data_IF_690594483075
#
_entry.id   IF_690594483075
#
_cell.length_a   1.000
_cell.length_b   1.000
_cell.length_c   1.000
_cell.angle_alpha   90.00
_cell.angle_beta   90.00
_cell.angle_gamma   90.00
#
_symmetry.space_group_name_H-M   'P 1'
#
loop_
_entity.id
_entity.type
_entity.pdbx_description
1 polymer ?
#
# COMPACT_ATOMS: atom_id res chain seq x y z
N UNK A 1 8.95 -41.42 32.99
CA UNK A 1 9.91 -40.20 32.35
C UNK A 1 9.66 -40.18 30.94
N UNK A 2 9.31 -40.90 30.16
CA UNK A 2 8.77 -41.07 28.70
C UNK A 2 6.94 -40.50 28.28
N UNK A 3 6.44 -41.09 29.32
CA UNK A 3 5.03 -40.65 29.19
C UNK A 3 5.12 -38.94 29.80
N UNK A 4 6.00 -38.73 30.87
CA UNK A 4 5.82 -37.22 31.56
C UNK A 4 6.81 -36.46 30.22
N UNK A 5 7.08 -36.72 29.28
CA UNK A 5 8.22 -36.05 28.61
C UNK A 5 7.01 -35.70 27.16
N UNK A 6 6.09 -36.73 26.96
CA UNK A 6 5.34 -36.59 26.10
C UNK A 6 3.64 -35.72 26.30
N UNK A 7 3.79 -35.68 27.34
CA UNK A 7 3.16 -34.45 28.13
C UNK A 7 3.34 -33.40 28.27
N UNK A 8 4.58 -33.13 27.96
CA UNK A 8 5.05 -31.98 28.31
C UNK A 8 5.01 -31.03 26.92
N UNK A 9 5.66 -32.04 25.78
CA UNK A 9 5.32 -31.76 24.45
C UNK A 9 3.97 -31.82 23.90
N UNK A 10 2.88 -32.12 24.32
CA UNK A 10 1.57 -32.16 24.11
C UNK A 10 0.95 -30.52 24.86
N UNK A 11 1.51 -30.49 25.71
CA UNK A 11 0.95 -28.83 26.87
C UNK A 11 1.75 -27.65 26.08
N UNK A 12 2.86 -27.86 25.41
CA UNK A 12 4.05 -26.89 24.60
C UNK A 12 3.41 -26.67 23.68
N UNK A 13 3.03 -27.89 23.07
CA UNK A 13 2.39 -27.52 21.22
C UNK A 13 0.95 -27.34 21.26
N UNK A 14 0.08 -27.42 22.97
CA UNK A 14 -1.30 -26.42 22.85
C UNK A 14 -1.08 -25.09 23.17
N UNK A 15 -0.22 -24.56 24.24
CA UNK A 15 0.10 -23.07 24.36
C UNK A 15 0.85 -22.17 23.31
N UNK A 16 1.64 -22.46 22.08
CA UNK A 16 2.12 -22.43 20.96
C UNK A 16 1.24 -21.62 19.74
N UNK A 17 -0.28 -21.86 20.14
CA UNK A 17 -1.02 -21.28 19.44
C UNK A 17 -1.09 -19.47 19.86
N UNK A 18 -0.06 -18.95 20.09
CA UNK A 18 -0.13 -17.38 19.96
C UNK A 18 -0.70 -17.17 19.11
N UNK A 19 -2.00 -16.56 19.21
CA UNK A 19 -2.50 -15.20 18.28
C UNK A 19 -1.76 -14.37 17.46
N UNK A 20 -1.34 -14.66 15.80
CA UNK A 20 0.11 -13.78 15.55
C UNK A 20 -0.06 -12.35 16.36
N UNK A 21 1.09 -11.69 17.03
CA UNK A 21 1.10 -10.09 17.26
C UNK A 21 1.30 -9.76 16.27
N UNK A 22 0.26 -8.79 16.27
CA UNK A 22 -0.44 -7.59 15.31
C UNK A 22 0.64 -6.93 15.52
N UNK A 23 1.46 -6.56 15.58
CA UNK A 23 2.33 -5.00 16.04
C UNK A 23 2.48 -4.26 14.14
N UNK A 24 3.06 -3.01 14.45
CA UNK A 24 3.74 -2.20 13.41
C UNK A 24 2.73 -1.33 12.13
N UNK A 25 2.55 -1.35 11.22
CA UNK A 25 2.36 -0.50 10.34
C UNK A 25 1.57 -1.89 8.75
N UNK A 26 0.55 -1.70 8.70
CA UNK A 26 -0.19 -2.43 7.78
C UNK A 26 -0.77 -2.32 6.92
N UNK A 27 -0.92 -2.37 5.28
CA UNK A 27 -1.33 -2.17 4.09
C UNK A 27 -2.18 -3.15 3.65
N UNK A 28 -3.39 -2.34 3.32
CA UNK A 28 -3.92 -3.41 1.91
C UNK A 28 -3.43 -3.73 0.81
N UNK A 29 -3.86 -4.62 0.28
CA UNK A 29 -3.86 -4.86 -0.87
C UNK A 29 -3.79 -6.28 -1.35
N UNK A 30 -4.12 -6.27 -2.81
CA UNK A 30 -4.67 -7.72 -3.48
C UNK A 30 -5.77 -7.95 -2.56
N UNK A 31 -7.00 -7.00 -2.60
CA UNK A 31 -8.11 -7.04 -2.00
C UNK A 31 -8.47 -8.13 -2.73
N UNK A 32 -9.65 -8.80 -2.54
CA UNK A 32 -10.34 -9.83 -3.15
C UNK A 32 -12.14 -9.44 -3.01
N UNK A 33 -12.72 -9.85 -4.16
CA UNK A 33 -13.89 -9.90 -3.92
C UNK A 33 -14.94 -11.15 -3.24
N UNK A 34 -15.73 -10.78 -2.15
CA UNK A 34 -16.33 -11.67 -1.49
C UNK A 34 -17.51 -12.51 -2.12
N UNK A 35 -18.27 -12.05 -3.00
CA UNK A 35 -19.11 -12.68 -4.04
C UNK A 35 -19.14 -12.38 -5.58
N UNK A 36 -18.74 -13.11 -6.64
CA UNK A 36 -18.29 -12.45 -7.69
C UNK A 36 -19.93 -11.79 -8.15
N UNK A 37 -21.11 -12.31 -7.76
CA UNK A 37 -22.41 -12.42 -8.63
C UNK A 37 -22.79 -10.55 -7.92
N UNK A 38 -22.35 -10.15 -6.51
CA UNK A 38 -22.48 -9.21 -5.88
C UNK A 38 -21.92 -7.53 -6.32
N UNK A 39 -22.62 -6.81 -6.39
CA UNK A 39 -22.01 -5.05 -6.38
C UNK A 39 -20.88 -4.96 -5.74
N UNK A 40 -19.74 -4.59 -6.06
CA UNK A 40 -18.04 -4.57 -5.66
C UNK A 40 -17.89 -3.03 -5.88
N UNK A 41 -16.70 -2.26 -5.35
CA UNK A 41 -16.20 -1.45 -5.70
C UNK A 41 -14.69 -1.53 -6.00
N UNK A 42 -14.20 -1.34 -7.01
CA UNK A 42 -12.57 -1.87 -7.46
C UNK A 42 -12.01 -1.05 -6.68
N UNK A 43 -10.42 -1.14 -6.68
CA UNK A 43 -9.35 0.05 -6.43
C UNK A 43 -9.19 0.53 -5.24
N UNK A 44 -9.97 -0.18 -3.70
CA UNK A 44 -9.67 0.26 -2.45
C UNK A 44 -8.46 -0.32 -1.82
N UNK A 45 -7.62 -0.44 -3.00
CA UNK A 45 -5.79 -0.58 -2.01
C UNK A 45 -5.51 0.67 -1.39
N UNK A 46 -4.40 -0.34 -0.75
CA UNK A 46 -3.56 0.88 0.22
C UNK A 46 -4.47 1.82 1.39
N UNK A 47 -4.81 0.68 1.79
CA UNK A 47 -5.38 1.47 3.54
C UNK A 47 -4.67 1.18 4.08
N UNK A 48 -4.30 1.70 5.53
CA UNK A 48 -3.18 1.81 5.89
C UNK A 48 -3.74 1.46 7.96
N UNK A 49 -3.41 0.70 8.36
CA UNK A 49 -3.61 0.61 9.57
C UNK A 49 -2.21 0.36 10.63
N UNK A 50 -1.98 1.48 11.58
CA UNK A 50 -0.98 1.73 12.34
C UNK A 50 -1.50 0.97 13.71
N UNK A 51 -1.05 -0.50 13.98
CA UNK A 51 -1.36 -1.12 15.27
C UNK A 51 -0.93 -0.14 16.86
N UNK A 52 0.33 0.18 16.26
CA UNK A 52 0.97 0.69 17.60
C UNK A 52 0.75 2.03 17.89
N UNK A 53 0.13 2.57 17.33
CA UNK A 53 -0.96 4.05 17.34
C UNK A 53 -2.11 4.10 17.29
N UNK A 54 -2.58 2.51 16.75
CA UNK A 54 -4.17 2.96 16.71
C UNK A 54 -4.71 3.76 15.94
N UNK A 55 -4.02 3.61 15.03
CA UNK A 55 -5.10 4.77 13.54
C UNK A 55 -4.86 3.96 12.17
N UNK A 56 -6.18 4.36 11.47
CA UNK A 56 -6.52 4.01 10.00
C UNK A 56 -6.28 5.44 9.80
N UNK A 57 -5.90 5.16 7.69
CA UNK A 57 -5.64 6.25 7.32
C UNK A 57 -5.51 5.21 5.63
N UNK A 58 -4.53 5.74 4.62
CA UNK A 58 -4.58 5.53 3.28
C UNK A 58 -3.38 5.99 2.42
N UNK A 59 -2.97 5.71 1.68
CA UNK A 59 -1.57 5.59 1.17
C UNK A 59 -1.59 7.09 0.52
N UNK A 60 -2.89 7.44 0.13
CA UNK A 60 -2.95 8.21 -0.93
C UNK A 60 -3.65 9.95 -0.11
N UNK A 61 -3.45 9.68 0.87
CA UNK A 61 -3.71 10.78 1.86
C UNK A 61 -3.14 11.09 3.01
N UNK A 62 -2.63 12.05 3.73
CA UNK A 62 -1.88 12.43 4.92
C UNK A 62 -3.16 12.23 6.39
N UNK A 63 -4.41 12.09 5.84
CA UNK A 63 -5.62 11.89 6.35
C UNK A 63 -5.73 10.68 7.56
N UNK A 64 -5.77 10.90 8.96
CA UNK A 64 -5.35 9.53 9.89
C UNK A 64 -6.85 10.15 10.48
N UNK A 65 -7.72 8.57 11.09
CA UNK A 65 -8.51 8.56 12.16
C UNK A 65 -8.15 7.73 13.09
N UNK A 66 -8.36 8.29 14.18
CA UNK A 66 -8.00 7.50 15.31
C UNK A 66 -8.86 6.42 15.73
N UNK A 67 -8.84 5.07 15.81
CA UNK A 67 -9.73 3.82 16.21
C UNK A 67 -9.13 3.32 17.29
N UNK A 68 -9.51 2.08 17.70
CA UNK A 68 -9.52 1.59 18.96
C UNK A 68 -9.16 -0.40 18.80
N UNK A 69 -8.39 -1.23 18.93
CA UNK A 69 -8.43 -1.59 18.62
C UNK A 69 -8.01 -3.13 19.93
N UNK A 70 -8.93 -3.96 20.09
CA UNK A 70 -9.20 -4.78 20.77
C UNK A 70 -8.28 -6.36 20.16
N UNK A 71 -6.93 -6.58 20.33
CA UNK A 71 -6.34 -7.68 20.32
C UNK A 71 -5.90 -8.93 20.96
N UNK A 72 -6.88 -8.74 21.89
CA UNK A 72 -7.68 -9.94 22.24
C UNK A 72 -8.47 -10.61 22.16
N UNK A 73 -9.64 -9.88 21.17
CA UNK A 73 -10.86 -10.37 20.20
C UNK A 73 -11.11 -10.49 18.59
N UNK A 74 -9.45 -9.90 18.41
CA UNK A 74 -9.38 -9.55 16.92
C UNK A 74 -10.06 -8.44 16.25
N UNK A 75 -10.26 -7.13 17.31
CA UNK A 75 -11.71 -6.56 16.57
C UNK A 75 -11.00 -5.15 16.48
N UNK A 76 -11.48 -4.32 15.50
CA UNK A 76 -11.19 -2.99 15.21
C UNK A 76 -12.57 -2.13 15.56
N UNK A 77 -12.07 -1.15 16.35
CA UNK A 77 -13.62 -0.21 16.54
C UNK A 77 -13.26 1.09 16.13
N UNK A 78 -14.11 1.69 15.03
CA UNK A 78 -14.35 3.20 14.64
C UNK A 78 -14.74 3.94 15.49
N UNK A 79 -13.99 5.19 16.09
CA UNK A 79 -14.65 6.36 16.66
C UNK A 79 -15.93 7.00 16.55
N UNK A 80 -15.63 6.88 14.91
CA UNK A 80 -17.00 7.81 14.61
C UNK A 80 -18.20 7.28 13.92
N UNK A 81 -18.32 5.64 14.32
CA UNK A 81 -19.70 4.77 13.70
C UNK A 81 -19.52 3.06 14.75
N UNK A 82 -20.56 2.89 14.87
CA UNK A 82 -20.60 1.78 15.64
C UNK A 82 -20.04 0.34 14.85
N UNK A 83 -19.42 0.68 13.47
CA UNK A 83 -19.07 -0.37 12.92
C UNK A 83 -17.87 -0.88 13.58
N UNK A 84 -18.14 -2.45 13.89
CA UNK A 84 -16.88 -3.03 14.85
C UNK A 84 -16.93 -3.91 13.71
N UNK A 85 -15.53 -4.03 13.31
CA UNK A 85 -14.84 -5.06 12.63
C UNK A 85 -14.08 -5.84 12.81
N UNK A 86 -14.15 -7.15 12.86
CA UNK A 86 -13.20 -8.66 13.15
C UNK A 86 -12.47 -8.46 12.02
N UNK A 87 -11.60 -8.83 12.63
CA UNK A 87 -9.97 -9.05 11.74
C UNK A 87 -9.55 -10.99 11.89
N UNK A 88 -9.36 -11.57 10.81
CA UNK A 88 -9.10 -12.78 11.20
C UNK A 88 -7.59 -12.96 10.44
N UNK A 89 -6.70 -13.80 10.76
CA UNK A 89 -5.52 -14.44 10.20
C UNK A 89 -5.72 -15.16 9.12
N UNK A 90 -5.14 -14.63 7.26
CA UNK A 90 -5.13 -14.89 6.15
C UNK A 90 -4.51 -15.38 5.68
N UNK A 91 -3.87 -16.28 5.31
CA UNK A 91 -2.62 -17.18 5.40
C UNK A 91 -1.65 -16.84 6.21
N UNK A 92 -0.17 -17.21 6.24
CA UNK A 92 0.72 -16.88 7.69
C UNK A 92 1.13 -15.65 7.86
N UNK A 93 1.02 -14.51 7.00
CA UNK A 93 1.91 -13.56 7.03
C UNK A 93 0.90 -12.17 6.64
N UNK A 94 -0.86 -12.17 6.52
CA UNK A 94 -1.63 -11.39 6.41
C UNK A 94 -2.97 -11.81 7.52
N UNK A 95 -3.62 -10.35 7.40
CA UNK A 95 -4.84 -10.42 7.77
C UNK A 95 -5.71 -9.61 6.88
N UNK A 96 -7.23 -10.69 6.98
CA UNK A 96 -8.12 -10.46 6.54
C UNK A 96 -9.29 -9.35 6.96
N UNK A 97 -9.97 -8.29 6.61
CA UNK A 97 -10.98 -7.18 6.89
C UNK A 97 -12.24 -7.09 6.11
N UNK A 98 -13.45 -7.60 6.47
CA UNK A 98 -14.44 -6.81 5.79
C UNK A 98 -14.77 -5.43 6.40
N UNK A 99 -14.78 -4.55 5.43
CA UNK A 99 -15.60 -3.42 5.69
C UNK A 99 -16.64 -3.20 5.36
N UNK A 100 -17.28 -4.07 4.82
CA UNK A 100 -18.47 -4.70 4.19
C UNK A 100 -18.44 -4.17 2.49
N UNK A 101 -19.56 -3.73 1.45
CA UNK A 101 -19.54 -3.38 0.02
C UNK A 101 -18.66 -4.79 -1.10
N UNK A 102 -18.64 -6.12 -0.16
CA UNK A 102 -18.58 -7.31 -0.60
C UNK A 102 -17.00 -7.26 -1.02
N UNK A 103 -16.06 -6.71 -0.48
CA UNK A 103 -15.02 -6.49 -0.48
C UNK A 103 -14.23 -7.05 0.94
N UNK A 104 -13.27 -7.90 0.98
CA UNK A 104 -12.13 -8.18 1.62
C UNK A 104 -10.84 -7.54 1.06
N UNK A 105 -10.09 -6.95 2.41
CA UNK A 105 -9.19 -6.14 2.48
C UNK A 105 -8.18 -6.92 2.87
N UNK A 106 -6.89 -7.30 2.22
CA UNK A 106 -5.92 -8.56 2.73
C UNK A 106 -4.94 -7.15 3.16
N UNK A 107 -4.49 -7.14 4.59
CA UNK A 107 -3.69 -6.67 5.38
C UNK A 107 -2.24 -6.99 5.21
N UNK A 108 -0.98 -6.56 4.79
CA UNK A 108 -0.23 -7.11 5.34
C UNK A 108 1.10 -6.20 6.07
N UNK A 109 2.29 -6.39 6.70
CA UNK A 109 3.02 -5.72 7.33
C UNK A 109 3.66 -4.93 6.30
N UNK A 110 4.13 -3.72 6.57
CA UNK A 110 5.10 -2.56 5.82
C UNK A 110 6.25 -3.00 6.69
N UNK A 111 7.56 -3.23 5.83
CA UNK A 111 8.72 -4.02 6.07
C UNK A 111 9.14 -1.96 5.87
N UNK A 112 9.50 -1.43 6.95
CA UNK A 112 9.71 0.36 7.19
C UNK A 112 11.12 0.37 7.21
N UNK A 113 11.79 -0.69 6.82
CA UNK A 113 13.65 -0.98 7.39
C UNK A 113 14.16 0.02 6.09
N UNK A 114 13.71 0.51 5.52
CA UNK A 114 14.27 1.05 4.05
C UNK A 114 14.05 2.56 3.95
N UNK A 115 14.63 3.07 5.14
CA UNK A 115 14.32 4.36 5.47
C UNK A 115 15.29 5.20 4.42
N UNK A 116 15.15 6.35 3.89
CA UNK A 116 16.21 7.23 3.18
C UNK A 116 16.84 8.48 4.04
N UNK A 117 17.97 8.74 4.08
CA UNK A 117 18.16 10.37 4.73
C UNK A 117 18.14 11.45 3.79
N UNK A 118 16.70 11.51 3.68
CA UNK A 118 16.00 12.36 2.00
C UNK A 118 14.96 13.37 2.83
N UNK A 119 14.32 14.22 2.09
CA UNK A 119 12.77 14.58 2.18
C UNK A 119 12.04 14.85 1.10
N UNK A 120 11.07 14.26 1.31
CA UNK A 120 9.65 14.26 0.53
C UNK A 120 9.49 15.13 -0.88
N UNK A 121 10.36 16.72 -0.54
CA UNK A 121 10.12 17.41 -1.95
C UNK A 121 11.66 17.09 -2.81
N UNK A 122 12.40 16.57 -2.17
CA UNK A 122 13.68 16.25 -2.98
C UNK A 122 13.44 15.45 -3.97
N UNK A 123 12.66 14.05 -3.21
CA UNK A 123 11.85 12.80 -3.97
C UNK A 123 11.34 13.51 -5.35
N UNK A 124 10.16 14.20 -5.01
CA UNK A 124 9.34 15.17 -5.98
C UNK A 124 9.93 15.43 -7.44
N UNK A 125 11.45 16.62 -6.82
CA UNK A 125 12.02 17.82 -7.46
C UNK A 125 13.09 16.39 -8.61
N UNK A 126 13.41 15.02 -7.82
CA UNK A 126 13.86 14.03 -8.62
C UNK A 126 12.90 13.47 -9.90
N UNK A 127 11.56 13.58 -9.78
CA UNK A 127 10.94 12.97 -10.58
C UNK A 127 10.36 14.20 -11.61
N UNK A 128 10.07 15.12 -11.47
CA UNK A 128 9.85 16.29 -12.27
C UNK A 128 10.98 16.45 -12.84
N UNK A 129 11.90 16.81 -12.79
CA UNK A 129 13.31 17.46 -13.21
C UNK A 129 13.83 16.56 -13.99
N UNK A 130 13.96 15.23 -14.01
CA UNK A 130 14.36 14.01 -14.44
C UNK A 130 13.57 13.87 -15.44
N UNK A 131 14.24 12.91 -16.98
CA UNK A 131 13.52 12.71 -18.40
C UNK A 131 14.09 10.68 -17.58
N UNK A 132 13.36 10.17 -17.85
CA UNK A 132 13.52 8.63 -17.43
C UNK A 132 13.80 8.10 -18.57
N UNK A 133 14.41 6.64 -18.77
CA UNK A 133 14.05 5.49 -19.80
C UNK A 133 12.94 5.15 -19.59
N UNK A 134 12.62 4.42 -20.77
CA UNK A 134 11.55 4.16 -21.04
C UNK A 134 11.34 2.45 -20.11
N UNK A 135 10.28 2.62 -19.31
CA UNK A 135 9.96 1.39 -18.50
C UNK A 135 10.03 0.10 -19.63
N UNK A 136 10.44 -0.99 -19.22
CA UNK A 136 10.96 -2.36 -19.90
C UNK A 136 10.89 -1.36 -21.21
N UNK A 137 11.76 -0.69 -21.87
CA UNK A 137 12.31 -0.27 -23.21
C UNK A 137 10.61 0.26 -23.72
N UNK A 138 9.28 0.57 -23.40
CA UNK A 138 7.85 0.61 -23.76
C UNK A 138 7.63 1.32 -23.57
N UNK A 139 7.53 1.34 -22.31
CA UNK A 139 6.55 2.75 -22.13
C UNK A 139 7.06 4.24 -21.65
N UNK A 140 7.28 4.93 -22.02
CA UNK A 140 7.94 6.83 -21.81
C UNK A 140 6.74 7.35 -21.24
N UNK A 141 7.17 7.65 -19.96
CA UNK A 141 6.41 8.68 -19.06
C UNK A 141 7.06 9.47 -18.33
N UNK A 142 6.37 10.86 -18.26
CA UNK A 142 6.79 12.32 -17.66
C UNK A 142 6.20 12.91 -15.94
N UNK A 143 6.88 12.97 -15.31
CA UNK A 143 6.34 13.24 -14.09
C UNK A 143 6.50 14.45 -13.92
N UNK A 144 4.92 15.03 -14.11
CA UNK A 144 4.20 16.48 -14.36
C UNK A 144 4.26 16.98 -12.56
N UNK A 145 4.72 18.41 -12.41
CA UNK A 145 4.22 19.13 -11.07
C UNK A 145 2.55 19.59 -11.37
N UNK A 146 2.16 19.41 -12.15
CA UNK A 146 0.68 20.10 -12.82
C UNK A 146 0.13 18.91 -12.19
N UNK A 147 -1.27 19.08 -11.57
CA UNK A 147 -2.37 18.65 -10.93
C UNK A 147 -3.14 17.68 -11.76
N UNK A 148 -3.55 16.34 -11.39
CA UNK A 148 -4.53 15.83 -12.16
C UNK A 148 -5.78 16.00 -12.83
N UNK A 149 -5.72 16.18 -13.93
CA UNK A 149 -7.20 16.93 -14.42
C UNK A 149 -8.14 16.24 -13.88
N UNK A 150 -8.53 15.17 -13.27
CA UNK A 150 -9.82 15.01 -12.78
C UNK A 150 -9.85 15.48 -11.67
N UNK A 151 -8.62 15.30 -10.34
CA UNK A 151 -8.88 16.11 -9.42
C UNK A 151 -9.33 17.46 -9.38
N UNK A 152 -8.84 18.04 -10.01
CA UNK A 152 -8.81 19.52 -10.65
C UNK A 152 -10.78 19.79 -11.07
N UNK A 153 -11.15 18.85 -12.10
CA UNK A 153 -12.34 18.76 -12.56
C UNK A 153 -13.67 19.08 -11.32
N UNK A 154 -13.12 18.11 -10.52
CA UNK A 154 -14.28 17.11 -8.88
C UNK A 154 -13.88 17.97 -7.91
N UNK A 155 -13.09 19.23 -8.24
CA UNK A 155 -12.60 19.66 -7.14
C UNK A 155 -12.43 18.87 -5.55
N UNK A 156 -11.39 18.13 -6.12
CA UNK A 156 -10.90 16.95 -4.67
C UNK A 156 -10.23 17.98 -3.78
N UNK A 157 -10.38 17.57 -2.50
CA UNK A 157 -9.35 18.34 -1.90
C UNK A 157 -7.71 17.77 -1.42
N UNK A 158 -7.71 16.90 -1.90
CA UNK A 158 -6.38 16.47 -2.08
C UNK A 158 -5.94 15.92 -3.61
N UNK A 159 -5.07 17.09 -4.06
CA UNK A 159 -4.95 17.29 -5.49
C UNK A 159 -3.58 16.13 -5.95
N UNK A 160 -3.40 15.06 -6.67
CA UNK A 160 -2.82 14.53 -7.04
C UNK A 160 -1.76 15.00 -8.34
N UNK A 161 -0.32 14.72 -8.19
CA UNK A 161 0.28 15.29 -9.29
C UNK A 161 0.02 14.18 -10.97
N UNK A 162 -0.39 15.17 -12.20
CA UNK A 162 0.14 14.12 -13.20
C UNK A 162 1.00 13.11 -13.75
N UNK A 163 1.03 11.98 -14.18
CA UNK A 163 1.85 11.61 -14.63
C UNK A 163 1.39 11.54 -16.15
N UNK A 164 1.85 11.73 -17.27
CA UNK A 164 1.75 11.99 -18.75
C UNK A 164 2.54 10.54 -19.46
N UNK A 165 1.75 10.11 -19.57
CA UNK A 165 2.09 8.40 -21.02
C UNK A 165 2.00 9.08 -22.07
N UNK A 166 3.53 9.12 -22.19
CA UNK A 166 3.79 9.20 -23.99
C UNK A 166 3.34 8.28 -24.77
N UNK A 167 3.56 6.95 -24.08
CA UNK A 167 3.23 6.21 -25.48
C UNK A 167 1.53 5.64 -25.46
N UNK A 168 0.63 6.03 -24.97
CA UNK A 168 -0.49 5.66 -24.82
C UNK A 168 -1.42 7.31 -25.65
N UNK A 169 -0.60 8.12 -25.45
CA UNK A 169 -1.34 9.27 -25.24
C UNK A 169 -2.15 10.06 -23.97
N UNK A 170 -1.93 9.28 -23.15
CA UNK A 170 -2.97 9.51 -21.98
C UNK A 170 -2.69 10.07 -20.65
N UNK A 171 -3.01 10.90 -19.65
CA UNK A 171 -2.74 10.81 -18.38
C UNK A 171 -3.28 9.64 -17.30
N UNK A 172 -2.11 9.86 -16.26
CA UNK A 172 -2.25 8.87 -15.25
C UNK A 172 -2.65 9.97 -13.93
N UNK A 173 -2.27 9.54 -12.70
CA UNK A 173 -1.54 10.52 -11.55
C UNK A 173 -0.50 10.04 -10.96
N UNK A 174 0.38 10.36 -9.89
CA UNK A 174 1.34 10.09 -8.98
C UNK A 174 1.37 11.21 -8.21
N UNK A 175 1.40 10.68 -6.74
CA UNK A 175 2.31 11.10 -5.45
C UNK A 175 3.46 10.20 -5.08
N UNK A 176 3.63 11.11 -3.68
CA UNK A 176 4.74 10.33 -3.14
C UNK A 176 4.17 10.50 -1.54
N UNK A 177 4.13 9.26 -0.88
CA UNK A 177 3.59 9.49 0.21
C UNK A 177 5.48 8.68 1.62
N UNK A 178 5.19 9.10 2.57
CA UNK A 178 6.20 9.12 3.58
C UNK A 178 5.70 8.81 4.60
N UNK A 179 6.09 7.09 5.44
CA UNK A 179 5.44 6.72 6.50
C UNK A 179 7.24 6.73 7.35
N UNK A 180 7.18 6.85 8.23
CA UNK A 180 8.14 6.61 9.45
C UNK A 180 9.94 7.12 8.45
N UNK A 181 9.90 7.97 7.67
CA UNK A 181 11.12 8.10 6.51
C UNK A 181 11.49 7.12 5.67
N UNK A 182 10.12 6.12 5.45
CA UNK A 182 10.01 5.42 4.15
C UNK A 182 9.25 5.95 3.43
N UNK A 183 9.71 6.08 1.69
CA UNK A 183 8.80 6.63 1.30
C UNK A 183 7.98 5.61 0.11
N UNK A 184 7.28 5.83 -0.37
CA UNK A 184 6.17 4.76 -1.28
C UNK A 184 6.24 6.59 -2.46
N UNK A 185 6.42 5.80 -3.78
CA UNK A 185 5.24 6.20 -5.27
C UNK A 185 4.63 5.46 -5.41
N UNK A 186 3.57 5.85 -5.58
CA UNK A 186 2.16 6.06 -5.86
C UNK A 186 1.53 6.33 -7.15
N UNK A 187 1.33 5.79 -8.37
CA UNK A 187 0.59 6.00 -9.75
C UNK A 187 -0.27 5.36 -10.37
N UNK A 188 -0.62 5.45 -11.17
CA UNK A 188 -1.22 5.29 -12.14
C UNK A 188 -0.37 5.37 -13.72
N UNK A 189 -0.47 5.05 -15.21
CA UNK A 189 -0.54 5.02 -16.39
C UNK A 189 -0.99 5.42 -16.98
N UNK A 190 -2.41 5.58 -16.55
CA UNK A 190 -3.73 5.98 -17.41
C UNK A 190 -4.76 6.38 -16.49
N UNK A 191 -6.16 6.66 -16.78
CA UNK A 191 -7.30 6.90 -15.94
C UNK A 191 -8.06 5.62 -15.35
N UNK A 192 -7.98 4.46 -15.73
CA UNK A 192 -8.83 3.24 -15.63
C UNK A 192 -8.01 2.41 -14.56
N UNK A 193 -6.91 2.49 -15.03
CA UNK A 193 -6.02 1.26 -14.31
C UNK A 193 -5.60 1.28 -12.48
N UNK A 194 -6.07 0.19 -12.37
CA UNK A 194 -5.34 0.38 -10.75
C UNK A 194 -3.97 0.92 -10.24
N UNK A 195 -3.84 1.89 -9.01
CA UNK A 195 -2.83 2.12 -8.58
C UNK A 195 -1.74 1.11 -8.93
N UNK A 196 -0.48 1.62 -9.28
CA UNK A 196 0.63 0.92 -8.39
C UNK A 196 1.39 1.28 -6.94
N UNK A 197 1.69 0.94 -6.26
CA UNK A 197 2.23 1.36 -5.05
C UNK A 197 3.56 0.79 -4.86
N UNK A 198 4.51 1.50 -4.80
CA UNK A 198 6.55 1.08 -4.80
C UNK A 198 7.09 1.53 -3.41
N UNK A 199 7.33 0.98 -2.66
CA UNK A 199 8.41 1.58 -2.04
C UNK A 199 9.90 1.73 -2.42
N UNK A 200 10.20 2.52 -2.66
CA UNK A 200 11.26 3.72 -2.41
C UNK A 200 12.88 3.07 -1.62
N UNK A 201 13.14 1.84 -2.39
CA UNK A 201 14.31 1.79 -1.34
C UNK A 201 15.79 2.41 -1.38
N UNK A 202 16.21 3.05 -2.72
CA UNK A 202 17.42 4.02 -2.62
C UNK A 202 16.78 5.02 -3.37
N UNK A 203 18.04 6.30 -3.49
CA UNK A 203 17.55 7.25 -4.46
C UNK A 203 18.86 7.59 -4.43
N UNK A 204 19.80 7.70 -6.03
CA UNK A 204 20.92 8.56 -6.40
C UNK A 204 20.30 9.51 -7.28
N UNK A 205 21.63 10.03 -7.74
CA UNK A 205 21.44 11.29 -9.12
C UNK A 205 21.01 10.54 -10.98
N UNK A 206 20.97 9.28 -10.59
CA UNK A 206 20.94 8.64 -12.11
C UNK A 206 19.93 7.73 -11.91
N UNK A 207 19.05 7.31 -10.74
CA UNK A 207 18.07 6.02 -10.35
C UNK A 207 17.44 6.10 -9.07
N UNK A 208 16.23 5.68 -9.60
CA UNK A 208 15.66 5.32 -8.23
C UNK A 208 15.11 4.17 -8.11
N UNK A 209 15.37 3.49 -7.06
CA UNK A 209 15.44 1.96 -6.41
C UNK A 209 13.28 1.73 -6.41
N UNK A 210 12.75 0.37 -6.42
CA UNK A 210 11.55 0.29 -6.26
C UNK A 210 11.45 -1.32 -5.79
N UNK A 211 10.64 -1.59 -5.00
CA UNK A 211 10.31 -2.56 -4.44
C UNK A 211 8.64 -2.03 -4.57
N UNK A 212 8.22 -3.03 -5.76
CA UNK A 212 6.24 -3.33 -5.64
C UNK A 212 5.82 -4.29 -4.19
N UNK A 213 4.93 -3.06 -4.01
CA UNK A 213 3.85 -3.82 -2.94
C UNK A 213 2.92 -4.86 -3.46
N UNK A 214 2.32 -4.70 -4.74
CA UNK A 214 1.34 -5.63 -5.03
C UNK A 214 1.29 -6.18 -6.36
N UNK A 215 0.52 -6.80 -6.47
CA UNK A 215 0.70 -7.96 -7.82
C UNK A 215 0.65 -6.82 -9.34
N UNK A 216 0.85 -6.55 -10.21
CA UNK A 216 0.96 -6.06 -11.27
C UNK A 216 -0.25 -6.20 -12.16
N UNK A 217 -1.68 -5.94 -11.85
CA UNK A 217 -2.53 -5.77 -13.56
C UNK A 217 -2.00 -5.44 -14.57
N UNK A 218 -0.65 -4.56 -14.63
CA UNK A 218 -0.33 -4.61 -15.92
C UNK A 218 0.55 -5.39 -16.37
N UNK A 219 0.51 -6.06 -17.35
CA UNK A 219 1.97 -6.59 -18.66
C UNK A 219 2.63 -7.10 -17.59
N UNK A 220 2.70 -7.54 -16.23
CA UNK A 220 3.87 -8.29 -15.92
C UNK A 220 4.95 -7.69 -15.60
N UNK A 221 5.37 -6.52 -15.88
CA UNK A 221 5.91 -5.95 -16.07
C UNK A 221 6.31 -5.47 -14.37
N UNK A 222 7.29 -5.96 -13.70
CA UNK A 222 7.93 -6.05 -12.22
C UNK A 222 8.46 -4.60 -12.49
N UNK A 223 8.29 -2.81 -12.12
CA UNK A 223 9.21 -1.99 -12.24
C UNK A 223 9.93 -2.36 -10.93
N UNK A 224 11.25 -2.33 -11.42
CA UNK A 224 12.34 -2.14 -10.09
C UNK A 224 13.24 -1.01 -9.75
N UNK A 225 13.10 -0.32 -11.08
CA UNK A 225 13.86 0.82 -11.00
C UNK A 225 13.32 1.77 -11.97
N UNK A 226 13.60 3.15 -11.66
CA UNK A 226 13.57 4.37 -12.81
C UNK A 226 14.55 5.20 -13.04
N UNK A 227 15.46 5.28 -13.90
CA UNK A 227 16.64 5.23 -14.47
C UNK A 227 16.76 6.93 -15.47
N UNK A 228 17.43 7.32 -14.90
CA UNK A 228 17.95 9.00 -15.63
C UNK A 228 19.05 9.30 -15.73
N UNK A 229 20.03 8.20 -16.28
CA UNK A 229 21.34 8.27 -17.18
C UNK A 229 21.04 6.88 -17.85
N UNK A 230 21.54 7.17 -19.47
CA UNK A 230 22.24 6.16 -19.73
C UNK A 230 23.16 5.08 -19.29
#
# INVERSE_FOLDING_TARGET
MKKVLQLIFLVIGLTSCEAQEVNGIWMSYQNYVIDTNSMYTSGNEGVLIDFDNQTIGTINSDSIVKIKIDMKKSRLFMTTDTLNVDFKVYRKDSIGIDFGQNMMHVFRPLNLNHKLNTEKKLIKDFLIKNKFEKINGEIDIEFSDKFFFRDVMFEKPIKKNALINKSWDDEGYWLVKEIKQNFFLIFTLDQTTDQNIYQILSLDECKMELLQLQEAEFGNAKITELKTCL
#
